data_IF_182545312874
#
_entry.id   IF_182545312874
#
_cell.length_a   1.000
_cell.length_b   1.000
_cell.length_c   1.000
_cell.angle_alpha   90.00
_cell.angle_beta   90.00
_cell.angle_gamma   90.00
#
_symmetry.space_group_name_H-M   'P 1'
#
loop_
_entity.id
_entity.type
_entity.pdbx_description
1 polymer ?
#
# COMPACT_ATOMS: atom_id res chain seq x y z
N UNK A 1 4.59 -21.53 2.82
CA UNK A 1 4.64 -19.91 2.84
C UNK A 1 3.01 -19.93 1.68
N UNK A 2 2.10 -18.89 2.16
CA UNK A 2 1.09 -19.15 1.45
C UNK A 2 0.32 -17.53 1.74
N UNK A 3 0.58 -16.82 0.68
CA UNK A 3 -0.39 -15.70 0.49
C UNK A 3 -2.12 -15.77 0.10
N UNK A 4 -3.23 -15.56 0.90
CA UNK A 4 -4.31 -16.34 0.79
C UNK A 4 -5.33 -14.55 0.28
N UNK A 5 -5.95 -13.80 -0.79
CA UNK A 5 -6.35 -12.15 -0.54
C UNK A 5 -7.91 -12.76 -1.39
N UNK A 6 -8.77 -12.31 -0.60
CA UNK A 6 -10.10 -11.66 -1.09
C UNK A 6 -10.39 -10.58 -1.38
N UNK A 7 -10.82 -10.01 -2.34
CA UNK A 7 -10.99 -8.38 -3.04
C UNK A 7 -12.58 -8.34 -3.37
N UNK A 8 -13.07 -7.19 -2.80
CA UNK A 8 -14.35 -6.62 -3.43
C UNK A 8 -13.99 -5.74 -3.33
N UNK A 9 -14.60 -4.86 -5.02
CA UNK A 9 -14.79 -3.86 -5.12
C UNK A 9 -15.64 -3.65 -6.31
N UNK A 10 -16.70 -2.15 -6.14
CA UNK A 10 -18.15 -1.49 -6.50
C UNK A 10 -17.53 0.04 -6.87
N UNK A 11 -17.57 0.24 -7.98
CA UNK A 11 -17.08 1.15 -8.44
C UNK A 11 -18.21 2.03 -9.46
N UNK A 12 -18.66 3.21 -9.39
CA UNK A 12 -19.80 4.56 -9.91
C UNK A 12 -19.05 5.05 -10.59
N UNK A 13 -19.53 5.45 -11.71
CA UNK A 13 -19.63 6.51 -12.29
C UNK A 13 -20.49 7.45 -12.63
N UNK A 14 -20.40 8.44 -12.73
CA UNK A 14 -21.91 9.33 -12.67
C UNK A 14 -21.41 10.96 -13.47
N UNK A 15 -21.92 11.26 -14.65
CA UNK A 15 -21.70 12.27 -15.55
C UNK A 15 -22.45 13.42 -15.08
N UNK A 16 -22.28 14.38 -13.70
CA UNK A 16 -22.88 15.00 -13.73
C UNK A 16 -23.58 16.44 -14.59
N UNK A 17 -22.09 16.59 -15.05
CA UNK A 17 -22.74 17.54 -16.80
C UNK A 17 -21.87 17.56 -17.60
N UNK A 18 -21.83 17.87 -18.75
CA UNK A 18 -20.60 18.10 -19.73
C UNK A 18 -19.34 18.18 -18.95
N UNK A 19 -18.75 18.76 -17.97
CA UNK A 19 -17.60 18.61 -17.89
C UNK A 19 -17.06 18.50 -16.51
N UNK A 20 -18.05 17.24 -15.93
CA UNK A 20 -17.58 16.81 -14.44
C UNK A 20 -18.18 15.72 -14.70
N UNK A 21 -17.15 14.75 -14.18
CA UNK A 21 -17.66 13.50 -14.20
C UNK A 21 -16.80 12.28 -13.04
N UNK A 22 -17.85 12.33 -11.93
CA UNK A 22 -17.44 11.96 -11.02
C UNK A 22 -17.62 10.45 -9.99
N UNK A 23 -16.43 9.85 -10.00
CA UNK A 23 -15.92 8.27 -9.58
C UNK A 23 -16.18 8.25 -8.34
N UNK A 24 -16.75 7.29 -7.62
CA UNK A 24 -16.75 6.99 -6.40
C UNK A 24 -17.39 5.39 -5.98
N UNK A 25 -16.87 5.04 -5.22
CA UNK A 25 -16.88 3.52 -4.93
C UNK A 25 -16.35 3.13 -3.11
N UNK A 26 -16.10 2.10 -2.95
CA UNK A 26 -15.99 0.87 -2.18
C UNK A 26 -15.08 0.14 -2.46
N UNK A 27 -14.44 -0.22 -1.45
CA UNK A 27 -13.48 -1.64 -2.11
C UNK A 27 -13.06 -2.21 0.12
N UNK A 28 -13.01 -3.22 -0.07
CA UNK A 28 -12.57 -4.37 0.84
C UNK A 28 -12.03 -5.39 0.72
N UNK A 29 -10.61 -5.70 1.05
CA UNK A 29 -9.72 -6.59 0.91
C UNK A 29 -9.18 -7.10 2.13
N UNK A 30 -9.62 -8.48 1.83
CA UNK A 30 -9.12 -9.58 3.44
C UNK A 30 -7.71 -10.37 3.19
N UNK A 31 -7.26 -10.15 3.84
CA UNK A 31 -5.73 -10.85 3.78
C UNK A 31 -5.36 -11.91 4.64
N UNK A 32 -5.22 -13.11 4.64
CA UNK A 32 -4.82 -14.13 5.65
C UNK A 32 -3.17 -15.05 4.81
N UNK A 33 -2.36 -13.97 5.74
CA UNK A 33 -0.96 -14.61 5.44
C UNK A 33 -0.41 -15.70 6.00
N UNK A 34 -0.12 -16.84 6.16
CA UNK A 34 0.81 -17.82 6.62
C UNK A 34 2.46 -17.73 6.43
N UNK A 35 3.20 -17.18 7.08
CA UNK A 35 4.44 -17.23 6.97
C UNK A 35 5.16 -18.36 7.23
N UNK A 36 4.56 -19.76 7.44
CA UNK A 36 5.55 -20.58 7.20
C UNK A 36 5.39 -21.44 8.78
N UNK A 37 6.65 -22.55 8.62
CA UNK A 37 7.14 -23.12 9.70
C UNK A 37 8.30 -23.23 9.26
N UNK A 38 9.52 -23.08 10.62
CA UNK A 38 10.84 -23.71 10.58
C UNK A 38 11.04 -24.89 10.91
N UNK A 39 11.48 -25.99 10.26
CA UNK A 39 11.13 -27.85 10.64
C UNK A 39 13.20 -27.65 10.58
N UNK A 40 13.51 -28.30 11.45
CA UNK A 40 14.77 -29.24 11.25
C UNK A 40 15.22 -30.14 10.29
N UNK A 41 15.59 -29.93 9.49
CA UNK A 41 15.59 -31.14 8.32
C UNK A 41 16.42 -32.76 9.23
N UNK A 42 17.26 -32.60 10.08
CA UNK A 42 17.73 -33.64 10.62
C UNK A 42 17.32 -32.71 12.05
N UNK A 43 18.25 -34.25 13.39
CA UNK A 43 18.31 -34.02 14.70
C UNK A 43 19.91 -33.50 14.94
N UNK A 44 20.57 -33.10 13.60
CA UNK A 44 22.16 -31.80 13.84
C UNK A 44 21.35 -31.18 13.73
N UNK A 45 20.59 -30.80 12.93
CA UNK A 45 20.17 -29.21 12.44
C UNK A 45 20.14 -28.04 13.58
N UNK A 46 20.78 -26.90 13.52
CA UNK A 46 20.67 -25.65 14.37
C UNK A 46 19.71 -25.28 14.29
N UNK A 47 18.40 -25.25 13.36
CA UNK A 47 17.30 -24.59 13.54
C UNK A 47 16.24 -25.87 14.76
N UNK A 48 15.90 -24.80 15.31
CA UNK A 48 14.35 -25.29 15.79
C UNK A 48 13.10 -25.09 15.37
N UNK A 49 12.34 -25.50 15.93
CA UNK A 49 10.89 -26.18 15.16
C UNK A 49 10.34 -24.51 15.65
N UNK A 50 9.67 -24.16 14.60
CA UNK A 50 9.25 -22.87 14.77
C UNK A 50 7.94 -22.28 13.65
N UNK A 51 6.96 -21.82 14.69
CA UNK A 51 5.60 -21.74 13.80
C UNK A 51 5.22 -20.03 13.63
N UNK A 52 5.74 -19.33 12.68
CA UNK A 52 5.21 -18.16 12.50
C UNK A 52 3.59 -17.72 12.42
N UNK A 53 2.86 -16.69 13.38
CA UNK A 53 2.04 -16.43 13.33
C UNK A 53 1.40 -16.45 12.31
N UNK A 54 -0.13 -16.57 11.65
CA UNK A 54 -0.23 -16.35 10.56
C UNK A 54 -1.40 -15.01 10.98
N UNK A 55 -0.92 -14.00 9.68
CA UNK A 55 -1.18 -12.98 9.31
C UNK A 55 -3.04 -12.92 8.84
N UNK A 56 -3.81 -12.23 10.06
CA UNK A 56 -4.74 -11.75 8.87
C UNK A 56 -5.45 -10.60 9.00
N UNK A 57 -5.84 -9.37 8.27
CA UNK A 57 -6.14 -7.99 8.44
C UNK A 57 -7.27 -7.96 7.66
N UNK A 58 -8.38 -6.83 7.57
CA UNK A 58 -9.24 -6.46 6.79
C UNK A 58 -8.92 -5.06 6.57
N UNK A 59 -9.25 -4.68 5.17
CA UNK A 59 -8.52 -3.42 4.86
C UNK A 59 -9.79 -3.24 3.88
N UNK A 60 -10.08 -1.59 4.30
CA UNK A 60 -11.55 -1.16 3.22
C UNK A 60 -11.37 0.13 3.06
N UNK A 61 -12.05 0.89 2.21
CA UNK A 61 -11.89 1.88 1.62
C UNK A 61 -13.18 2.24 0.80
N UNK A 62 -13.51 3.44 0.91
CA UNK A 62 -14.18 4.45 0.05
C UNK A 62 -13.27 5.50 -0.64
N UNK A 63 -13.69 6.14 -1.09
CA UNK A 63 -13.19 7.20 -2.74
C UNK A 63 -14.22 7.84 -3.00
N UNK A 64 -13.82 8.97 -3.59
CA UNK A 64 -14.77 10.13 -4.41
C UNK A 64 -13.44 10.97 -5.23
N UNK A 65 -13.99 10.91 -6.53
CA UNK A 65 -12.71 11.96 -6.92
C UNK A 65 -14.04 12.68 -8.71
N UNK A 66 -13.64 13.80 -9.04
CA UNK A 66 -13.99 14.89 -10.04
C UNK A 66 -12.87 14.28 -11.11
N UNK A 67 -13.13 14.24 -12.04
CA UNK A 67 -12.65 14.46 -13.45
C UNK A 67 -13.53 15.79 -14.05
N UNK A 68 -13.09 16.79 -14.08
CA UNK A 68 -13.39 18.32 -14.65
C UNK A 68 -12.34 18.46 -15.62
N UNK A 69 -13.35 18.91 -17.00
CA UNK A 69 -12.88 19.35 -17.90
C UNK A 69 -12.84 20.69 -17.79
N UNK A 70 -12.06 21.35 -17.32
CA UNK A 70 -12.06 23.55 -17.41
C UNK A 70 -12.26 23.97 -18.80
N UNK A 71 -11.94 23.29 -19.79
CA UNK A 71 -11.76 23.63 -21.30
C UNK A 71 -11.38 22.18 -21.80
N UNK A 72 -11.47 23.00 -23.39
CA UNK A 72 -11.31 21.32 -24.11
C UNK A 72 -9.40 21.42 -23.99
N UNK A 73 -8.46 21.90 -23.56
CA UNK A 73 -7.22 22.11 -23.72
C UNK A 73 -6.69 21.89 -22.28
N UNK A 74 -7.29 21.85 -21.07
CA UNK A 74 -7.32 21.81 -19.23
C UNK A 74 -8.31 20.84 -18.70
N UNK A 75 -7.37 19.59 -18.46
CA UNK A 75 -8.80 18.84 -17.63
C UNK A 75 -8.14 18.49 -16.10
N UNK A 76 -8.46 18.51 -15.48
CA UNK A 76 -7.56 18.27 -13.74
C UNK A 76 -8.36 16.87 -13.54
N UNK A 77 -7.92 16.05 -12.52
CA UNK A 77 -8.22 14.81 -12.04
C UNK A 77 -8.24 14.89 -10.34
N UNK A 78 -9.12 15.34 -9.52
CA UNK A 78 -8.97 15.36 -7.99
C UNK A 78 -9.99 14.29 -7.20
N UNK A 79 -9.15 13.85 -6.56
CA UNK A 79 -10.08 12.82 -5.46
C UNK A 79 -9.03 12.49 -3.90
N UNK A 80 -10.14 11.76 -3.48
CA UNK A 80 -10.14 11.26 -1.95
C UNK A 80 -10.21 9.93 -1.96
N UNK A 81 -9.43 9.37 -1.27
CA UNK A 81 -9.64 7.83 -0.58
C UNK A 81 -9.57 8.19 0.94
N UNK A 82 -10.18 6.99 1.59
CA UNK A 82 -10.03 7.11 3.49
C UNK A 82 -9.83 5.85 3.61
N UNK A 83 -8.42 5.16 3.78
CA UNK A 83 -8.73 4.02 3.76
C UNK A 83 -8.51 3.13 5.23
N UNK A 84 -9.17 2.34 5.96
CA UNK A 84 -9.51 1.44 7.06
C UNK A 84 -8.66 0.12 7.07
N UNK A 85 -7.23 -0.23 7.65
CA UNK A 85 -7.09 -1.51 7.99
C UNK A 85 -7.24 -1.49 9.47
N UNK A 86 -7.63 -3.09 9.32
CA UNK A 86 -7.48 -3.73 10.62
C UNK A 86 -6.75 -4.75 10.74
N UNK A 87 -6.27 -5.01 11.37
CA UNK A 87 -5.54 -6.26 12.17
C UNK A 87 -6.49 -7.29 12.42
N UNK A 88 -6.47 -8.21 12.67
CA UNK A 88 -7.49 -9.10 13.44
C UNK A 88 -6.96 -10.39 13.79
N UNK A 89 -6.97 -10.75 14.85
CA UNK A 89 -6.98 -11.69 15.47
C UNK A 89 -7.01 -13.42 15.21
N UNK A 90 -6.78 -14.26 15.13
CA UNK A 90 -5.84 -14.77 16.69
C UNK A 90 -4.87 -14.50 16.84
N UNK A 91 -3.70 -13.58 17.85
CA UNK A 91 -2.45 -13.33 17.48
C UNK A 91 -2.21 -12.83 19.36
N UNK A 92 -0.82 -13.38 19.67
CA UNK A 92 -0.42 -12.77 20.78
C UNK A 92 0.73 -11.84 20.04
N UNK A 93 0.86 -10.43 20.99
CA UNK A 93 1.83 -9.68 20.54
C UNK A 93 2.65 -9.10 22.07
N UNK A 94 3.73 -8.75 21.74
CA UNK A 94 4.61 -8.54 23.04
C UNK A 94 4.89 -6.88 23.03
N UNK A 95 4.84 -6.33 24.35
CA UNK A 95 5.44 -5.08 24.72
C UNK A 95 6.63 -4.84 24.78
N UNK A 96 7.35 -4.28 24.36
CA UNK A 96 9.02 -4.47 24.80
C UNK A 96 9.21 -3.31 25.74
N UNK A 97 11.00 -3.39 26.65
CA UNK A 97 11.22 -2.52 27.00
C UNK A 97 11.46 -1.26 26.85
N UNK A 98 11.41 -0.17 26.62
CA UNK A 98 11.27 1.23 26.18
C UNK A 98 13.11 1.12 25.66
N UNK A 99 13.54 1.74 24.44
CA UNK A 99 14.63 2.21 24.18
C UNK A 99 15.84 0.68 23.94
N UNK A 100 14.93 -0.85 24.36
CA UNK A 100 15.81 -1.58 24.40
C UNK A 100 15.40 -2.39 22.21
N UNK A 101 16.12 -3.10 22.28
CA UNK A 101 16.00 -3.93 21.14
C UNK A 101 14.62 -5.22 21.24
N UNK A 102 13.67 -5.71 20.25
CA UNK A 102 12.72 -6.62 21.00
C UNK A 102 13.61 -7.83 20.71
N UNK A 103 13.39 -8.73 22.24
CA UNK A 103 14.16 -9.98 21.96
C UNK A 103 13.49 -10.69 23.06
N UNK A 104 13.62 -11.98 23.28
CA UNK A 104 13.06 -12.69 23.91
C UNK A 104 13.05 -12.08 26.06
N UNK A 105 13.96 -11.16 25.76
CA UNK A 105 14.77 -11.23 27.32
C UNK A 105 13.85 -9.57 27.93
N UNK A 106 13.85 -9.02 26.01
CA UNK A 106 13.51 -7.68 26.78
C UNK A 106 11.92 -7.35 26.67
N UNK A 107 11.02 -8.47 26.54
CA UNK A 107 9.50 -8.63 26.57
C UNK A 107 9.53 -8.18 28.02
N UNK A 108 8.19 -7.06 28.15
CA UNK A 108 7.48 -6.42 29.69
C UNK A 108 6.42 -7.17 29.35
N UNK A 109 5.28 -7.10 28.72
CA UNK A 109 4.20 -7.59 28.70
C UNK A 109 3.33 -8.71 27.45
N UNK A 110 2.55 -8.94 27.54
CA UNK A 110 1.98 -10.06 26.45
C UNK A 110 0.65 -10.10 26.56
N UNK A 111 -0.05 -9.96 25.12
CA UNK A 111 -1.28 -9.78 24.97
C UNK A 111 -2.12 -10.53 24.08
N UNK A 112 -2.83 -11.63 24.33
CA UNK A 112 -3.61 -12.42 23.21
C UNK A 112 -4.97 -11.99 22.84
N UNK A 113 -5.30 -11.64 21.88
CA UNK A 113 -6.34 -11.29 20.88
C UNK A 113 -6.85 -12.69 20.14
N UNK A 114 -8.06 -12.93 20.70
CA UNK A 114 -9.05 -14.04 19.88
C UNK A 114 -9.25 -13.66 18.78
N UNK A 115 -9.76 -14.77 18.05
CA UNK A 115 -10.14 -14.56 16.56
C UNK A 115 -10.98 -13.51 15.87
N UNK A 116 -10.70 -13.07 15.18
CA UNK A 116 -12.08 -11.90 14.42
C UNK A 116 -11.97 -10.74 15.25
N UNK A 117 -11.47 -10.65 16.65
CA UNK A 117 -10.94 -9.38 17.30
C UNK A 117 -10.31 -8.44 16.46
N UNK A 118 -9.92 -7.10 16.26
CA UNK A 118 -9.49 -6.22 16.62
C UNK A 118 -8.00 -6.00 16.93
N UNK A 119 -6.98 -6.06 16.55
CA UNK A 119 -5.57 -5.98 17.36
C UNK A 119 -5.54 -4.86 17.12
N UNK A 120 -5.34 -3.62 16.07
CA UNK A 120 -4.51 -2.69 15.85
C UNK A 120 -5.11 -2.17 14.27
N UNK A 121 -5.27 -0.65 14.46
CA UNK A 121 -5.99 -0.09 13.42
C UNK A 121 -5.53 1.01 12.85
N UNK A 122 -5.34 1.16 11.71
CA UNK A 122 -4.59 1.89 11.19
C UNK A 122 -5.56 2.22 9.70
N UNK A 123 -5.63 3.78 9.70
CA UNK A 123 -6.80 4.79 8.75
C UNK A 123 -6.49 5.93 8.62
N UNK A 124 -6.49 6.78 7.55
CA UNK A 124 -6.63 7.61 7.10
C UNK A 124 -6.39 8.35 5.47
N UNK A 125 -6.68 9.67 5.57
CA UNK A 125 -6.98 10.21 4.10
C UNK A 125 -5.58 10.31 2.70
N UNK A 126 -5.98 9.57 1.87
CA UNK A 126 -5.22 9.32 0.56
C UNK A 126 -5.66 10.68 -0.22
N UNK A 127 -4.50 11.53 -1.30
CA UNK A 127 -5.13 12.66 -2.02
C UNK A 127 -4.72 11.99 -3.48
N UNK A 128 -5.07 12.35 -4.44
CA UNK A 128 -4.94 12.41 -5.99
C UNK A 128 -5.27 13.77 -6.17
N UNK A 129 -4.20 13.91 -7.41
CA UNK A 129 -4.62 15.23 -8.17
C UNK A 129 -3.87 15.64 -9.21
N UNK A 130 -4.50 15.23 -10.14
CA UNK A 130 -3.57 15.35 -11.65
C UNK A 130 -4.02 16.71 -12.76
N UNK A 131 -2.99 17.26 -13.05
CA UNK A 131 -3.46 18.32 -14.32
C UNK A 131 -3.27 17.88 -15.91
N UNK A 132 -3.87 17.88 -16.76
CA UNK A 132 -3.39 18.06 -18.08
C UNK A 132 -3.70 19.30 -18.83
N UNK A 133 -2.49 19.49 -19.66
CA UNK A 133 -2.60 20.58 -20.22
C UNK A 133 -2.42 20.72 -21.93
N UNK A 134 -3.19 20.80 -22.90
CA UNK A 134 -3.20 20.46 -24.36
C UNK A 134 -2.70 22.03 -24.92
N UNK A 135 -1.51 22.15 -25.48
CA UNK A 135 -1.29 23.31 -25.67
C UNK A 135 -1.40 23.62 -26.94
N UNK A 136 -1.49 22.21 -28.26
CA UNK A 136 -2.16 21.91 -29.54
C UNK A 136 -2.37 20.47 -29.27
N UNK A 137 -2.76 20.08 -30.98
CA UNK A 137 -3.24 18.75 -30.85
C UNK A 137 -1.98 17.91 -30.80
N UNK A 138 -1.03 18.05 -30.82
CA UNK A 138 0.46 17.57 -30.68
C UNK A 138 0.69 17.39 -29.30
N UNK A 139 0.87 18.50 -28.71
CA UNK A 139 1.62 18.69 -27.29
C UNK A 139 0.96 18.37 -26.64
N UNK A 140 1.48 18.02 -25.01
CA UNK A 140 0.33 18.13 -23.71
C UNK A 140 1.66 18.48 -22.93
N UNK A 141 0.97 18.36 -21.58
CA UNK A 141 1.45 18.17 -20.43
C UNK A 141 1.23 17.24 -19.55
N UNK A 142 1.74 16.99 -18.64
CA UNK A 142 0.97 16.43 -17.26
C UNK A 142 1.58 16.46 -16.19
N UNK A 143 0.70 16.99 -14.81
CA UNK A 143 1.41 17.01 -13.64
C UNK A 143 0.84 16.44 -12.40
N UNK A 144 1.11 15.38 -11.54
CA UNK A 144 0.30 14.72 -10.62
C UNK A 144 0.75 14.86 -9.37
N UNK A 145 -0.04 15.08 -8.29
CA UNK A 145 0.68 14.14 -7.02
C UNK A 145 -0.52 13.41 -6.39
N UNK A 146 0.33 12.86 -6.01
CA UNK A 146 -0.61 11.75 -4.80
C UNK A 146 -0.07 11.32 -3.53
N UNK A 147 -0.86 10.75 -2.62
CA UNK A 147 -0.58 10.17 -1.63
C UNK A 147 -0.43 8.17 -1.56
N UNK A 148 0.15 7.50 -0.70
CA UNK A 148 -0.18 6.41 -0.88
C UNK A 148 0.07 5.78 0.59
N UNK A 149 -0.99 4.71 0.91
CA UNK A 149 -0.40 4.20 2.01
C UNK A 149 -0.05 2.61 1.90
N UNK A 150 0.34 1.38 2.27
CA UNK A 150 0.79 0.31 2.15
C UNK A 150 0.87 -0.24 3.35
N UNK A 151 -0.01 -1.41 3.56
CA UNK A 151 -0.25 -2.37 4.72
C UNK A 151 0.33 -3.55 4.83
N UNK A 152 1.02 -4.19 3.46
CA UNK A 152 1.92 -5.43 3.32
C UNK A 152 3.21 -5.06 2.75
N UNK A 153 3.84 -5.60 3.69
CA UNK A 153 5.44 -5.09 3.52
C UNK A 153 6.15 -6.77 3.07
N UNK A 154 7.25 -6.48 2.65
CA UNK A 154 8.05 -7.63 2.05
C UNK A 154 9.42 -7.62 3.21
N UNK A 155 9.65 -8.40 4.07
CA UNK A 155 10.66 -8.67 4.86
C UNK A 155 12.11 -9.64 4.55
N UNK A 156 13.14 -8.70 3.75
CA UNK A 156 13.88 -9.28 3.05
C UNK A 156 15.43 -8.75 3.34
N UNK A 157 16.08 -9.56 4.00
CA UNK A 157 17.41 -9.19 4.26
C UNK A 157 18.50 -9.04 2.77
N UNK A 158 18.11 -9.65 1.78
CA UNK A 158 18.84 -9.29 0.51
C UNK A 158 18.16 -8.83 -0.63
N UNK A 159 19.39 -8.00 -1.74
CA UNK A 159 18.78 -7.34 -2.59
C UNK A 159 17.95 -8.85 -4.00
N UNK A 160 18.27 -9.81 -3.37
CA UNK A 160 17.90 -10.60 -4.62
C UNK A 160 17.06 -11.90 -3.63
N UNK A 161 15.70 -12.53 -4.44
CA UNK A 161 14.75 -13.15 -3.33
C UNK A 161 15.58 -14.57 -2.57
N UNK A 162 15.11 -14.61 -1.59
CA UNK A 162 15.87 -15.53 -0.57
C UNK A 162 14.71 -16.47 0.03
N UNK A 163 14.37 -17.75 0.19
CA UNK A 163 14.09 -18.25 0.91
C UNK A 163 13.44 -18.05 2.05
N UNK A 164 14.19 -17.25 2.52
CA UNK A 164 13.89 -16.75 4.07
C UNK A 164 13.23 -15.45 3.82
N UNK A 165 12.43 -14.67 2.70
CA UNK A 165 11.97 -13.33 2.76
C UNK A 165 10.47 -14.29 3.25
N UNK A 166 10.00 -12.91 3.91
CA UNK A 166 8.77 -13.24 4.28
C UNK A 166 7.73 -11.91 3.90
N UNK A 167 6.46 -12.12 3.92
CA UNK A 167 5.54 -11.30 4.23
C UNK A 167 4.96 -10.72 5.35
N UNK A 168 4.48 -9.71 5.65
CA UNK A 168 4.24 -9.09 7.38
C UNK A 168 3.59 -8.11 6.99
N UNK A 169 1.88 -7.85 7.39
CA UNK A 169 1.07 -6.83 7.68
C UNK A 169 1.49 -6.38 8.42
N UNK A 170 1.15 -4.68 8.55
CA UNK A 170 1.66 -3.76 9.55
C UNK A 170 0.61 -4.18 10.73
N UNK A 171 1.08 -4.02 11.59
CA UNK A 171 0.76 -4.77 13.39
C UNK A 171 1.40 -3.26 14.09
N UNK A 172 1.07 -3.95 15.49
CA UNK A 172 1.66 -2.88 16.45
C UNK A 172 3.03 -2.33 16.22
N UNK A 173 3.93 -3.34 16.01
CA UNK A 173 5.47 -2.62 15.98
C UNK A 173 5.44 -2.48 14.58
N UNK A 174 4.87 -2.58 13.38
CA UNK A 174 5.68 -2.33 12.00
C UNK A 174 4.00 -1.27 11.54
N UNK A 175 4.51 -0.09 11.22
CA UNK A 175 3.58 1.06 11.48
C UNK A 175 3.73 0.84 9.41
N UNK A 176 2.34 1.39 9.10
CA UNK A 176 2.00 1.15 7.48
C UNK A 176 3.09 1.98 6.77
N UNK A 177 3.85 1.67 5.83
CA UNK A 177 4.29 2.71 4.85
C UNK A 177 3.78 3.70 4.34
N UNK A 178 4.01 5.39 4.79
CA UNK A 178 3.22 6.13 3.87
C UNK A 178 4.29 6.73 2.52
N UNK A 179 4.06 7.36 1.85
CA UNK A 179 4.77 7.52 0.59
C UNK A 179 3.47 9.19 -0.02
N UNK A 180 4.55 10.03 -0.58
CA UNK A 180 3.79 10.72 -1.31
C UNK A 180 4.96 11.12 -2.74
N UNK A 181 4.32 11.45 -4.10
CA UNK A 181 4.80 11.48 -5.38
C UNK A 181 4.26 12.36 -5.84
N UNK A 182 4.95 13.10 -6.45
CA UNK A 182 5.41 14.51 -7.34
C UNK A 182 5.88 13.62 -8.92
N UNK A 183 4.86 13.77 -9.88
CA UNK A 183 5.26 13.43 -11.35
C UNK A 183 4.74 14.57 -12.05
N UNK A 184 5.76 14.64 -13.25
CA UNK A 184 5.07 15.98 -14.33
C UNK A 184 6.02 15.26 -15.74
N UNK A 185 5.36 15.25 -16.90
CA UNK A 185 5.78 14.68 -18.46
C UNK A 185 5.65 15.48 -19.32
N UNK A 186 5.88 15.66 -20.57
CA UNK A 186 5.45 16.35 -21.33
C UNK A 186 5.57 15.17 -23.03
N UNK A 187 4.51 15.28 -23.66
CA UNK A 187 4.31 14.49 -24.61
C UNK A 187 3.75 14.88 -25.98
N UNK A 188 4.54 14.57 -26.60
CA UNK A 188 4.48 15.14 -28.10
C UNK A 188 4.20 13.92 -29.61
N UNK A 189 3.12 13.87 -29.88
CA UNK A 189 2.62 13.28 -31.45
C UNK A 189 3.26 13.82 -32.22
N UNK A 190 3.71 12.92 -33.54
CA UNK A 190 4.05 13.55 -34.68
C UNK A 190 2.59 13.93 -35.88
N UNK A 191 2.96 14.60 -36.07
CA UNK A 191 1.92 14.65 -37.37
C UNK A 191 1.82 13.61 -38.22
N UNK A 192 0.64 13.42 -37.88
CA UNK A 192 -0.05 11.61 -38.76
C UNK A 192 0.11 10.33 -37.37
N UNK A 193 0.29 11.23 -36.24
CA UNK A 193 0.30 9.90 -35.18
C UNK A 193 1.74 8.69 -35.50
N UNK A 194 2.49 8.72 -36.95
CA UNK A 194 3.95 8.26 -36.78
C UNK A 194 4.46 7.57 -35.86
N UNK A 195 4.55 8.49 -34.73
CA UNK A 195 5.48 8.51 -33.43
C UNK A 195 5.48 8.94 -32.44
N UNK A 196 5.01 8.39 -30.95
CA UNK A 196 4.70 9.27 -30.23
C UNK A 196 5.90 9.23 -29.17
N UNK A 197 5.92 10.53 -28.30
CA UNK A 197 7.58 10.64 -27.57
C UNK A 197 6.96 11.10 -26.35
N UNK A 198 7.72 10.51 -25.37
CA UNK A 198 7.04 11.21 -24.14
C UNK A 198 8.32 11.27 -23.28
N UNK A 199 8.68 12.45 -22.23
CA UNK A 199 9.48 12.65 -21.09
C UNK A 199 8.90 12.31 -19.79
N UNK A 200 8.95 11.79 -18.92
CA UNK A 200 8.31 11.79 -17.93
C UNK A 200 9.36 11.87 -16.60
N UNK A 201 9.08 13.03 -15.46
CA UNK A 201 10.21 12.53 -14.04
C UNK A 201 9.04 13.02 -13.10
N UNK A 202 9.88 12.03 -11.90
CA UNK A 202 9.03 12.27 -11.00
C UNK A 202 9.96 12.03 -9.47
N UNK A 203 9.58 12.50 -8.29
CA UNK A 203 9.69 12.56 -6.71
C UNK A 203 8.91 11.28 -6.22
N UNK A 204 9.44 10.58 -5.27
CA UNK A 204 8.92 9.69 -4.40
C UNK A 204 9.69 9.79 -3.23
N UNK A 205 9.13 10.46 -2.03
CA UNK A 205 9.48 10.30 -0.44
C UNK A 205 8.33 9.29 0.17
N UNK A 206 9.40 8.10 0.39
CA UNK A 206 8.76 7.12 1.58
C UNK A 206 9.05 7.03 3.08
N UNK A 207 8.10 6.95 4.13
CA UNK A 207 8.28 7.02 5.26
C UNK A 207 7.67 5.77 5.86
N UNK A 208 8.61 5.41 6.83
CA UNK A 208 8.09 3.72 7.91
C UNK A 208 8.59 2.99 7.10
N UNK A 209 9.61 2.91 5.96
CA UNK A 209 10.37 1.97 5.22
C UNK A 209 10.80 1.05 6.18
N UNK A 210 10.57 -0.43 5.97
CA UNK A 210 10.68 -1.62 6.78
C UNK A 210 11.81 -1.93 6.27
N UNK A 211 13.11 -1.99 6.73
CA UNK A 211 14.60 -2.39 6.32
C UNK A 211 15.14 -3.33 7.45
N UNK A 212 15.73 -4.14 7.19
CA UNK A 212 16.77 -5.10 8.27
C UNK A 212 17.31 -4.04 8.57
N UNK A 213 18.01 -4.28 9.84
CA UNK A 213 19.23 -3.75 10.52
C UNK A 213 20.42 -4.76 10.69
N UNK A 214 21.12 -4.27 10.36
CA UNK A 214 22.32 -5.20 10.07
C UNK A 214 23.19 -4.81 11.56
#
# INVERSE_FOLDING_TARGET
FAINQWFGKVDFSYKLDNNHTLNFGLMSQFYNINSGTYEPLHESSLVKWDQLQKDKALESAIYIGDQWEITPKLSVNAGIRYSMFNLLGPRTYYTYQDGMLPSSTTVVDSVSVGGGKVVKTYQGPEFRLSARYAFNDDFSVKAGFNTMRQYIHKVSNTTIMSPTDTWKLSDTNIKPQNGWQLAAGAYYNTPGQVLELSVEGYYKKLNDYLDYRS
#
